data_IF_092327720699
#
_entry.id   IF_092327720699
#
_cell.length_a   1.000
_cell.length_b   1.000
_cell.length_c   1.000
_cell.angle_alpha   90.00
_cell.angle_beta   90.00
_cell.angle_gamma   90.00
#
_symmetry.space_group_name_H-M   'P 1'
#
loop_
_entity.id
_entity.type
_entity.pdbx_description
1 polymer ?
#
# COMPACT_ATOMS: atom_id res chain seq x y z
N UNK A 1 -26.33 -26.12 69.30
CA UNK A 1 -27.02 -25.69 68.15
C UNK A 1 -26.67 -24.68 67.63
N UNK A 2 -26.82 -23.15 68.29
CA UNK A 2 -26.69 -21.90 68.15
C UNK A 2 -24.79 -21.42 67.82
N UNK A 3 -24.07 -21.94 68.45
CA UNK A 3 -22.45 -22.28 68.38
C UNK A 3 -21.96 -23.37 67.26
N UNK A 4 -22.68 -24.35 66.84
CA UNK A 4 -22.06 -25.25 65.71
C UNK A 4 -22.35 -24.82 64.64
N UNK A 5 -23.12 -23.17 64.31
CA UNK A 5 -24.16 -22.82 62.78
C UNK A 5 -22.70 -21.71 62.77
N UNK A 6 -22.40 -21.02 64.01
CA UNK A 6 -21.27 -19.65 63.96
C UNK A 6 -20.49 -21.01 63.47
N UNK A 7 -19.80 -21.50 63.61
CA UNK A 7 -18.41 -21.75 63.61
C UNK A 7 -18.07 -22.39 62.43
N UNK A 8 -19.61 -22.93 61.48
CA UNK A 8 -19.50 -23.02 59.81
C UNK A 8 -19.76 -22.10 59.24
N UNK A 9 -20.19 -20.99 59.73
CA UNK A 9 -19.89 -19.60 58.95
C UNK A 9 -18.94 -18.97 58.92
N UNK A 10 -18.19 -19.01 60.22
CA UNK A 10 -16.91 -18.42 60.05
C UNK A 10 -15.54 -19.12 59.12
N UNK A 11 -15.97 -21.01 58.67
CA UNK A 11 -15.58 -21.85 58.42
C UNK A 11 -15.64 -21.21 56.54
N UNK A 12 -16.98 -21.23 55.80
CA UNK A 12 -16.97 -20.24 55.13
C UNK A 12 -16.66 -19.30 54.48
N UNK A 13 -16.52 -18.15 55.47
CA UNK A 13 -15.83 -17.01 55.07
C UNK A 13 -14.12 -16.95 55.45
N UNK A 14 -13.31 -18.16 55.43
CA UNK A 14 -12.05 -18.53 55.35
C UNK A 14 -11.62 -19.34 53.98
N UNK A 15 -12.71 -19.78 53.50
CA UNK A 15 -12.40 -20.67 52.67
C UNK A 15 -12.45 -20.07 51.09
N UNK A 16 -12.78 -18.27 51.21
CA UNK A 16 -12.46 -17.78 49.87
C UNK A 16 -11.68 -17.07 49.50
N UNK A 17 -10.68 -17.18 50.59
CA UNK A 17 -9.13 -16.16 50.36
C UNK A 17 -7.73 -17.32 49.53
N UNK A 18 -8.08 -17.80 48.68
CA UNK A 18 -6.83 -18.31 47.99
C UNK A 18 -7.34 -18.61 46.15
N UNK A 19 -7.67 -17.17 45.48
CA UNK A 19 -7.48 -17.63 43.82
C UNK A 19 -5.99 -16.55 44.13
N UNK A 20 -5.32 -17.52 44.57
CA UNK A 20 -3.94 -17.07 44.22
C UNK A 20 -3.51 -16.51 42.48
N UNK A 21 -4.22 -15.21 42.43
CA UNK A 21 -4.00 -14.74 40.66
C UNK A 21 -1.93 -15.13 40.53
N UNK A 22 -2.00 -16.08 40.21
CA UNK A 22 -0.80 -16.85 39.72
C UNK A 22 -0.54 -15.69 38.05
N UNK A 23 0.12 -14.98 38.14
CA UNK A 23 0.64 -14.14 37.19
C UNK A 23 1.16 -14.49 36.64
N UNK A 24 0.89 -14.93 35.11
CA UNK A 24 1.60 -16.01 34.02
C UNK A 24 2.63 -14.80 33.39
N UNK A 25 3.91 -15.08 33.54
CA UNK A 25 5.25 -14.26 33.13
C UNK A 25 4.82 -13.73 31.67
N UNK A 26 4.30 -14.21 31.03
CA UNK A 26 3.69 -13.81 30.10
C UNK A 26 2.65 -12.38 30.42
N UNK A 27 1.83 -12.40 30.94
CA UNK A 27 1.23 -11.13 31.55
C UNK A 27 2.21 -9.99 31.74
N UNK A 28 2.72 -10.53 32.75
CA UNK A 28 3.34 -9.17 33.24
C UNK A 28 4.14 -8.30 32.26
N UNK A 29 4.48 -9.16 31.36
CA UNK A 29 5.32 -9.10 29.57
C UNK A 29 4.64 -7.88 28.79
N UNK A 30 3.25 -8.59 29.30
CA UNK A 30 2.21 -7.41 28.14
C UNK A 30 2.02 -6.65 28.99
N UNK A 31 1.90 -6.12 30.36
CA UNK A 31 1.71 -5.03 31.16
C UNK A 31 2.73 -3.99 30.64
N UNK A 32 3.92 -4.39 31.08
CA UNK A 32 5.33 -3.84 30.80
C UNK A 32 5.10 -3.16 29.36
N UNK A 33 4.80 -4.13 28.55
CA UNK A 33 4.29 -3.24 27.07
C UNK A 33 3.35 -2.48 26.92
N UNK A 34 2.65 -2.53 27.16
CA UNK A 34 1.30 -1.35 27.26
C UNK A 34 1.91 -0.51 27.77
N UNK A 35 2.61 -0.32 29.18
CA UNK A 35 3.14 0.88 29.99
C UNK A 35 4.23 1.39 29.43
N UNK A 36 5.04 1.01 28.10
CA UNK A 36 6.01 1.75 27.82
C UNK A 36 5.38 1.87 26.72
N UNK A 37 4.11 1.64 26.08
CA UNK A 37 3.28 2.51 24.83
C UNK A 37 2.38 4.04 25.18
N UNK A 38 2.36 3.58 26.40
CA UNK A 38 1.77 4.71 26.73
C UNK A 38 2.68 5.93 26.85
N UNK A 39 4.17 5.24 28.12
CA UNK A 39 5.12 6.26 28.16
C UNK A 39 5.21 6.90 27.14
N UNK A 40 6.02 5.72 25.51
CA UNK A 40 6.10 7.08 24.35
C UNK A 40 4.63 7.79 24.12
N UNK A 41 3.82 7.24 23.86
CA UNK A 41 2.71 8.86 23.60
C UNK A 41 2.32 9.92 24.36
N UNK A 42 2.67 9.60 26.06
CA UNK A 42 2.68 10.73 26.69
C UNK A 42 4.08 11.58 26.21
N UNK A 43 5.23 10.91 26.43
CA UNK A 43 6.49 11.76 26.60
C UNK A 43 7.43 11.58 25.76
N UNK A 44 7.12 11.36 24.19
CA UNK A 44 7.71 11.46 23.25
C UNK A 44 7.55 12.92 22.59
N UNK A 45 9.10 13.54 22.20
CA UNK A 45 9.12 14.45 21.90
C UNK A 45 8.08 15.21 20.41
N UNK A 46 8.13 13.75 20.16
CA UNK A 46 6.75 14.84 18.65
C UNK A 46 5.29 13.60 18.55
N UNK A 47 4.36 13.74 18.20
CA UNK A 47 3.40 13.05 18.15
C UNK A 47 3.71 11.93 17.15
N UNK A 48 3.28 10.30 17.81
CA UNK A 48 3.37 9.80 16.89
C UNK A 48 2.67 8.85 17.10
N UNK A 49 2.27 7.85 16.15
CA UNK A 49 1.31 6.96 15.53
C UNK A 49 1.37 5.42 16.24
N UNK A 50 0.45 5.70 17.03
CA UNK A 50 0.18 4.21 17.89
C UNK A 50 0.04 3.18 17.13
N UNK A 51 -0.66 2.70 16.14
CA UNK A 51 -0.28 1.82 14.72
C UNK A 51 0.85 1.66 14.10
N UNK A 52 1.83 1.80 13.70
CA UNK A 52 2.93 2.53 13.40
C UNK A 52 3.90 1.91 14.04
N UNK A 53 3.98 2.38 15.57
CA UNK A 53 4.54 1.71 16.70
C UNK A 53 4.01 -0.12 17.13
N UNK A 54 2.91 -0.15 16.86
CA UNK A 54 2.40 -1.37 17.11
C UNK A 54 2.93 -2.06 16.11
N UNK A 55 2.83 -1.64 14.93
CA UNK A 55 3.39 -2.88 13.33
C UNK A 55 4.98 -2.45 13.75
N UNK A 56 5.38 -1.65 13.65
CA UNK A 56 6.87 -2.26 14.41
C UNK A 56 7.39 -3.06 15.53
N UNK A 57 6.53 -3.38 16.25
CA UNK A 57 6.52 -4.05 17.69
C UNK A 57 6.40 -5.36 17.22
N UNK A 58 5.68 -5.67 16.12
CA UNK A 58 4.67 -7.43 15.36
C UNK A 58 5.78 -7.33 14.71
N UNK A 59 6.78 -6.40 13.85
CA UNK A 59 7.82 -7.09 13.06
C UNK A 59 8.68 -7.51 13.86
N UNK A 60 8.86 -6.34 14.71
CA UNK A 60 9.97 -6.97 15.83
C UNK A 60 10.14 -8.25 16.33
N UNK A 61 8.88 -8.88 16.71
CA UNK A 61 8.83 -10.31 17.15
C UNK A 61 9.15 -11.88 16.43
N UNK A 62 8.46 -11.45 14.71
CA UNK A 62 8.71 -12.11 13.66
C UNK A 62 10.13 -12.13 13.46
N UNK A 63 10.43 -11.30 13.17
CA UNK A 63 11.84 -10.64 12.99
C UNK A 63 13.00 -11.75 14.10
N UNK A 64 12.64 -11.64 15.68
CA UNK A 64 13.36 -12.37 16.40
C UNK A 64 13.49 -13.97 16.01
N UNK A 65 12.40 -14.26 15.29
CA UNK A 65 11.74 -15.99 14.99
C UNK A 65 13.33 -16.36 13.43
N UNK A 66 13.19 -15.89 12.71
CA UNK A 66 14.08 -15.36 11.63
C UNK A 66 14.19 -14.74 10.27
N UNK A 67 15.56 -14.29 9.55
CA UNK A 67 15.41 -13.10 8.96
C UNK A 67 14.30 -12.95 7.84
N UNK A 68 13.14 -14.08 7.42
CA UNK A 68 12.33 -13.54 6.37
C UNK A 68 10.80 -13.99 6.88
N UNK A 69 10.83 -13.51 8.28
CA UNK A 69 9.32 -13.38 8.73
C UNK A 69 9.45 -11.94 9.23
N UNK A 70 8.30 -11.79 8.48
CA UNK A 70 8.02 -10.19 8.79
C UNK A 70 6.44 -10.17 8.78
N UNK A 71 6.06 -8.92 9.08
CA UNK A 71 4.81 -8.54 9.15
C UNK A 71 4.63 -7.76 8.23
N UNK A 72 3.67 -7.40 7.50
CA UNK A 72 3.51 -6.48 5.98
C UNK A 72 1.85 -5.66 6.43
N UNK A 73 2.09 -4.70 7.12
CA UNK A 73 0.76 -4.17 6.59
C UNK A 73 -0.90 -3.91 5.79
N UNK A 74 -1.57 -4.16 5.82
CA UNK A 74 -2.99 -3.98 4.92
C UNK A 74 -2.28 -3.63 3.38
N UNK A 75 -1.83 -2.14 3.55
CA UNK A 75 -1.33 -1.67 2.27
C UNK A 75 -0.04 -1.90 1.60
N UNK A 76 1.10 -2.32 2.68
CA UNK A 76 2.59 -2.97 2.08
C UNK A 76 1.49 -4.44 1.71
N UNK A 77 1.22 -5.19 1.91
CA UNK A 77 0.41 -6.56 1.15
C UNK A 77 0.11 -6.11 0.19
N UNK A 78 -1.14 -5.32 0.10
CA UNK A 78 -1.59 -4.92 -1.11
C UNK A 78 -0.37 -4.07 -2.71
N UNK A 79 0.26 -3.70 -1.50
CA UNK A 79 1.26 -3.28 -2.61
C UNK A 79 2.70 -4.28 -3.45
N UNK A 80 2.62 -5.13 -2.01
CA UNK A 80 3.37 -6.43 -2.77
C UNK A 80 2.87 -7.48 -3.48
N UNK A 81 1.63 -7.45 -3.47
CA UNK A 81 0.45 -8.47 -4.62
C UNK A 81 0.54 -7.90 -5.96
N UNK A 82 0.45 -6.26 -6.39
CA UNK A 82 0.42 -5.52 -7.08
C UNK A 82 1.66 -5.67 -8.10
N UNK A 83 3.27 -5.43 -7.41
CA UNK A 83 4.46 -6.11 -7.76
C UNK A 83 4.71 -7.26 -8.43
N UNK A 84 4.07 -8.35 -7.24
CA UNK A 84 3.94 -9.62 -7.88
C UNK A 84 3.05 -9.91 -9.24
N UNK A 85 1.53 -9.95 -9.47
CA UNK A 85 1.00 -9.67 -10.16
C UNK A 85 1.41 -8.39 -11.58
N UNK A 86 1.89 -8.11 -11.80
CA UNK A 86 2.24 -6.94 -12.31
C UNK A 86 1.08 -6.12 -12.98
N UNK A 87 -0.04 -5.53 -12.20
CA UNK A 87 -0.95 -5.16 -12.49
C UNK A 87 -1.76 -4.67 -11.44
N UNK A 88 -2.50 -3.77 -11.36
CA UNK A 88 -3.19 -2.98 -10.41
C UNK A 88 -4.30 -2.22 -11.24
N UNK A 89 -5.56 -1.91 -10.07
CA UNK A 89 -7.04 -1.36 -10.73
C UNK A 89 -6.07 0.48 -10.81
N UNK A 90 -6.54 1.22 -11.83
CA UNK A 90 -5.49 2.67 -12.13
C UNK A 90 -6.49 3.52 -13.31
N UNK A 91 -5.44 4.47 -13.55
CA UNK A 91 -5.69 5.38 -14.28
C UNK A 91 -5.00 5.31 -15.68
N UNK A 92 -3.74 4.37 -15.91
CA UNK A 92 -2.93 4.37 -16.97
C UNK A 92 -1.47 5.58 -17.41
N UNK A 93 -1.45 5.99 -16.05
CA UNK A 93 -0.72 7.42 -16.20
C UNK A 93 0.55 7.34 -15.40
N UNK A 94 1.78 7.45 -16.24
CA UNK A 94 3.45 8.21 -15.76
C UNK A 94 2.89 9.34 -15.00
N UNK A 95 3.88 9.52 -13.88
CA UNK A 95 3.35 10.73 -13.41
C UNK A 95 4.80 11.59 -12.55
N UNK A 96 5.02 12.50 -12.05
CA UNK A 96 6.16 12.90 -10.86
C UNK A 96 5.36 14.06 -10.31
N UNK A 97 6.28 14.37 -9.48
CA UNK A 97 5.90 15.68 -8.85
C UNK A 97 6.63 16.93 -9.13
N UNK A 98 5.75 18.09 -9.28
CA UNK A 98 6.50 19.10 -9.88
C UNK A 98 5.61 20.51 -9.18
N UNK A 99 6.51 21.19 -8.57
CA UNK A 99 6.06 22.85 -7.82
C UNK A 99 5.32 22.12 -6.93
N UNK A 100 4.75 21.01 -6.25
CA UNK A 100 3.80 20.48 -5.33
C UNK A 100 2.62 19.80 -5.89
N UNK A 101 2.80 19.73 -6.87
CA UNK A 101 1.74 19.41 -7.63
C UNK A 101 1.65 17.70 -8.50
N UNK A 102 1.07 16.81 -8.94
CA UNK A 102 1.21 16.05 -9.65
C UNK A 102 0.97 16.34 -11.25
N UNK A 103 2.11 15.95 -11.87
CA UNK A 103 2.66 16.43 -13.04
C UNK A 103 2.65 14.56 -13.67
N UNK A 104 1.68 14.80 -15.02
CA UNK A 104 1.35 13.67 -16.25
C UNK A 104 3.06 13.52 -17.24
N UNK A 105 3.66 13.18 -16.51
CA UNK A 105 4.75 12.64 -17.69
C UNK A 105 3.92 12.48 -19.17
N UNK A 106 3.12 11.01 -18.84
CA UNK A 106 2.19 10.28 -20.32
C UNK A 106 1.00 9.52 -19.72
N UNK A 107 0.22 9.31 -20.72
CA UNK A 107 -0.83 8.51 -20.62
C UNK A 107 -0.16 7.47 -21.36
N UNK A 108 -0.60 6.16 -20.48
CA UNK A 108 -0.34 5.07 -20.82
C UNK A 108 -1.28 4.83 -22.37
N UNK A 109 -0.86 4.58 -23.65
CA UNK A 109 -1.71 4.46 -24.54
C UNK A 109 -2.59 3.41 -24.75
N UNK A 110 -4.04 3.48 -24.84
CA UNK A 110 -5.04 2.47 -24.80
C UNK A 110 -5.75 2.26 -23.21
N UNK A 111 -5.35 3.11 -22.07
CA UNK A 111 -5.10 3.06 -20.52
C UNK A 111 -6.51 4.16 -20.64
N UNK A 112 -7.19 4.04 -19.76
CA UNK A 112 -8.49 5.05 -19.08
C UNK A 112 -8.31 6.65 -19.54
N UNK A 113 -6.83 7.11 -18.70
CA UNK A 113 -6.72 8.39 -19.16
C UNK A 113 -6.40 9.04 -20.38
N UNK A 114 -5.77 8.01 -21.21
CA UNK A 114 -5.79 8.47 -22.40
C UNK A 114 -7.04 8.14 -23.61
N UNK A 115 -7.83 7.36 -23.17
CA UNK A 115 -9.03 7.54 -23.85
C UNK A 115 -9.82 8.72 -23.19
N UNK A 116 -9.24 9.30 -21.98
CA UNK A 116 -10.63 10.34 -21.30
C UNK A 116 -9.90 11.91 -22.13
N UNK A 117 -8.59 11.88 -22.64
CA UNK A 117 -8.09 12.66 -23.42
C UNK A 117 -7.07 13.44 -22.31
N UNK A 118 -6.83 13.11 -21.16
CA UNK A 118 -5.45 13.27 -20.43
C UNK A 118 -4.23 13.41 -21.47
N UNK A 119 -3.43 14.50 -20.95
CA UNK A 119 -2.01 14.60 -22.00
C UNK A 119 -0.70 14.74 -21.34
N UNK A 120 0.61 14.59 -21.72
CA UNK A 120 2.08 14.78 -21.01
C UNK A 120 1.69 16.62 -20.72
N UNK A 121 2.26 17.06 -19.51
CA UNK A 121 2.16 18.13 -19.20
C UNK A 121 1.13 18.52 -18.48
N UNK A 122 -0.21 17.84 -17.97
CA UNK A 122 -1.43 18.19 -17.61
C UNK A 122 -0.69 18.18 -16.20
N UNK A 123 -1.16 18.78 -14.99
CA UNK A 123 -0.88 19.13 -13.33
C UNK A 123 -2.29 18.40 -12.93
N UNK A 124 -2.22 17.61 -12.48
CA UNK A 124 -3.54 17.16 -11.22
C UNK A 124 -3.38 18.55 -10.14
N UNK A 125 -4.50 18.94 -10.14
CA UNK A 125 -4.26 19.67 -8.81
C UNK A 125 -5.69 19.12 -7.85
N UNK A 126 -6.49 18.71 -7.85
CA UNK A 126 -7.42 17.81 -7.04
C UNK A 126 -7.55 16.61 -7.77
N UNK A 127 -8.40 15.47 -6.69
CA UNK A 127 -8.45 14.32 -6.75
C UNK A 127 -9.77 14.42 -5.81
N UNK A 128 -10.97 13.79 -6.27
CA UNK A 128 -11.88 13.75 -5.47
C UNK A 128 -12.93 14.88 -4.66
N UNK A 129 -12.15 16.45 -5.32
CA UNK A 129 -12.27 17.24 -4.78
C UNK A 129 -11.18 17.89 -3.30
N UNK A 130 -10.77 16.87 -3.47
CA UNK A 130 -9.46 17.15 -2.59
C UNK A 130 -8.15 17.67 -2.89
N UNK A 131 -7.65 18.71 -2.76
CA UNK A 131 -6.26 19.22 -3.09
C UNK A 131 -5.12 18.43 -3.13
N UNK A 132 -3.82 18.36 -3.86
CA UNK A 132 -3.21 17.41 -4.15
C UNK A 132 -1.86 18.48 -3.86
N UNK A 133 -1.99 19.96 -3.40
CA UNK A 133 -0.65 20.48 -2.90
C UNK A 133 -0.54 19.96 -1.38
N UNK A 134 0.73 19.59 -1.09
CA UNK A 134 1.03 19.23 0.34
C UNK A 134 1.27 17.24 0.61
N UNK A 135 0.84 16.62 -0.50
CA UNK A 135 0.67 15.59 -0.44
C UNK A 135 2.29 15.23 -1.42
N UNK A 136 2.57 13.80 -0.77
CA UNK A 136 3.68 13.69 -1.44
C UNK A 136 3.54 12.61 -2.33
N UNK A 137 4.28 12.39 -3.51
CA UNK A 137 3.80 11.41 -4.58
C UNK A 137 2.89 9.86 -4.38
N UNK A 138 3.52 9.44 -3.31
CA UNK A 138 2.75 7.91 -2.89
C UNK A 138 1.24 8.11 -2.73
N UNK A 139 0.91 9.29 -1.30
CA UNK A 139 -0.13 9.48 -1.51
C UNK A 139 -1.22 9.93 -2.26
N UNK A 140 -0.63 10.57 -3.33
CA UNK A 140 -1.12 11.34 -4.84
C UNK A 140 -1.95 9.63 -5.40
N UNK A 141 -0.45 8.87 -5.44
CA UNK A 141 -0.92 7.96 -6.47
C UNK A 141 -1.77 6.55 -5.50
N UNK A 142 -1.56 6.55 -4.43
CA UNK A 142 -2.78 5.57 -3.54
C UNK A 142 -4.13 6.23 -3.65
N UNK A 143 -4.19 7.55 -3.88
CA UNK A 143 -5.50 7.96 -3.84
C UNK A 143 -6.50 8.03 -5.57
N UNK A 144 -5.46 8.13 -6.44
CA UNK A 144 -5.77 7.55 -8.02
C UNK A 144 -5.62 6.28 -7.89
N UNK A 145 -5.04 5.59 -7.38
CA UNK A 145 -5.41 3.62 -7.03
C UNK A 145 -6.62 3.23 -6.59
N UNK A 146 -7.10 2.21 -7.10
CA UNK A 146 -8.30 1.72 -6.50
C UNK A 146 -9.22 0.12 -7.22
N UNK A 147 -9.93 -0.03 -6.55
CA UNK A 147 -10.35 -0.96 -7.53
C UNK A 147 -11.26 -1.19 -8.42
N UNK A 148 -11.10 -1.52 -9.79
CA UNK A 148 -11.10 -2.12 -11.12
C UNK A 148 -12.99 -1.33 -11.03
N UNK A 149 -13.38 -0.38 -12.10
CA UNK A 149 -14.89 -0.54 -12.22
C UNK A 149 -14.89 1.00 -11.19
N UNK A 150 -14.11 1.52 -10.56
CA UNK A 150 -14.66 2.19 -10.06
C UNK A 150 -14.19 3.93 -10.39
N UNK A 151 -15.15 4.74 -10.20
CA UNK A 151 -15.14 6.54 -10.83
C UNK A 151 -14.04 7.13 -9.92
N UNK A 152 -13.01 7.87 -10.83
CA UNK A 152 -12.12 8.93 -10.00
C UNK A 152 -12.48 10.00 -10.92
N UNK A 153 -12.92 11.43 -10.01
CA UNK A 153 -12.56 12.98 -10.66
C UNK A 153 -11.60 13.68 -10.70
N UNK A 154 -10.87 13.79 -11.18
CA UNK A 154 -9.94 14.54 -11.48
C UNK A 154 -9.77 15.65 -12.00
N UNK A 155 -9.56 17.07 -11.40
CA UNK A 155 -9.38 18.35 -11.88
C UNK A 155 -7.96 18.74 -12.23
N UNK A 156 -7.75 19.42 -13.48
CA UNK A 156 -6.30 19.39 -14.25
C UNK A 156 -6.14 20.79 -14.68
N UNK A 157 -5.28 21.28 -14.87
CA UNK A 157 -4.46 22.18 -15.02
C UNK A 157 -3.84 22.15 -16.34
N UNK A 158 -4.02 22.54 -17.61
CA UNK A 158 -3.16 22.33 -18.78
C UNK A 158 -2.65 23.97 -19.41
N UNK A 159 -1.36 24.02 -19.58
CA UNK A 159 -0.76 24.78 -19.91
C UNK A 159 -1.24 25.90 -21.04
N UNK A 160 -1.51 25.51 -21.81
CA UNK A 160 -2.36 26.05 -23.15
C UNK A 160 -4.04 26.59 -23.14
N UNK A 161 -4.34 25.86 -21.70
CA UNK A 161 -5.58 25.73 -21.41
C UNK A 161 -6.54 26.82 -20.30
N UNK A 162 -7.30 27.88 -20.12
CA UNK A 162 -7.54 28.51 -19.21
C UNK A 162 -8.14 28.27 -17.98
N UNK A 163 -9.35 27.38 -19.09
CA UNK A 163 -10.11 26.97 -17.65
C UNK A 163 -9.39 25.17 -16.93
N UNK A 164 -9.76 25.04 -15.95
CA UNK A 164 -9.85 23.79 -15.42
C UNK A 164 -10.14 22.73 -16.01
N UNK A 165 -9.83 21.80 -16.58
CA UNK A 165 -10.32 20.59 -16.99
C UNK A 165 -10.87 19.80 -16.30
N UNK A 166 -11.94 19.29 -16.29
CA UNK A 166 -12.52 18.53 -15.03
C UNK A 166 -12.47 16.61 -15.79
N UNK A 167 -11.71 15.64 -15.47
CA UNK A 167 -11.80 14.41 -15.85
C UNK A 167 -12.50 13.24 -14.54
N UNK A 168 -13.25 12.73 -15.61
CA UNK A 168 -14.35 11.61 -14.62
C UNK A 168 -13.66 10.64 -15.11
N UNK A 169 -13.43 9.43 -14.65
CA UNK A 169 -12.72 8.50 -15.59
C UNK A 169 -12.84 7.10 -14.34
N UNK A 170 -13.19 5.86 -15.15
CA UNK A 170 -13.05 4.77 -14.56
C UNK A 170 -11.98 4.00 -14.21
N UNK A 171 -11.61 3.49 -13.18
CA UNK A 171 -10.44 3.17 -13.44
C UNK A 171 -10.63 1.59 -14.13
N UNK A 172 -9.34 1.18 -14.77
CA UNK A 172 -9.30 -0.04 -15.37
C UNK A 172 -8.29 -1.17 -14.55
N UNK A 173 -7.86 -1.92 -15.15
CA UNK A 173 -7.00 -2.83 -15.12
C UNK A 173 -5.68 -2.13 -16.03
N UNK A 174 -4.54 -1.79 -15.02
CA UNK A 174 -3.67 -1.31 -15.80
C UNK A 174 -2.18 -2.44 -15.49
N UNK A 175 -1.81 -2.97 -17.04
CA UNK A 175 -0.50 -3.53 -17.01
C UNK A 175 0.50 -3.39 -16.62
N UNK A 176 1.44 -3.53 -16.34
CA UNK A 176 2.72 -3.12 -16.25
C UNK A 176 3.49 -3.58 -17.46
N UNK A 177 4.08 -2.93 -18.22
CA UNK A 177 4.99 -3.27 -19.78
C UNK A 177 6.38 -3.23 -19.15
N UNK A 178 6.83 -4.83 -18.47
CA UNK A 178 8.22 -5.31 -17.92
C UNK A 178 8.87 -5.13 -18.82
N UNK A 179 8.60 -5.71 -20.49
CA UNK A 179 9.12 -6.67 -21.45
C UNK A 179 9.16 -5.77 -22.30
N UNK A 180 10.08 -4.75 -22.85
CA UNK A 180 10.29 -4.01 -24.19
C UNK A 180 11.53 -4.64 -25.08
N UNK A 181 10.98 -4.61 -26.04
CA UNK A 181 11.68 -4.76 -27.31
C UNK A 181 12.49 -4.46 -28.80
N UNK A 182 13.09 -4.08 -29.09
CA UNK A 182 13.50 -3.22 -30.79
C UNK A 182 14.36 -4.05 -31.29
N UNK A 183 14.95 -3.82 -32.49
CA UNK A 183 15.20 -4.42 -33.56
C UNK A 183 16.43 -3.58 -33.99
N UNK A 184 17.73 -3.94 -33.45
CA UNK A 184 19.21 -2.54 -33.78
C UNK A 184 20.08 -4.06 -34.38
N UNK A 185 20.51 -3.05 -35.64
CA UNK A 185 21.30 -3.93 -36.93
C UNK A 185 20.94 -5.09 -37.04
N UNK A 186 20.22 -5.61 -37.41
CA UNK A 186 19.69 -6.98 -37.68
C UNK A 186 19.30 -7.96 -35.94
N UNK A 187 20.23 -7.10 -34.86
CA UNK A 187 20.24 -8.08 -33.70
C UNK A 187 18.69 -7.90 -32.76
N UNK A 188 18.01 -8.51 -32.17
CA UNK A 188 16.76 -8.41 -31.36
C UNK A 188 17.31 -8.37 -30.69
N UNK A 189 17.02 -7.19 -29.50
CA UNK A 189 17.31 -6.57 -28.26
C UNK A 189 15.78 -6.67 -27.42
N UNK A 190 16.27 -7.07 -26.22
CA UNK A 190 14.82 -7.50 -25.11
C UNK A 190 15.38 -6.75 -23.50
N UNK A 191 14.63 -5.90 -23.44
CA UNK A 191 14.85 -5.27 -21.99
C UNK A 191 13.73 -5.80 -21.15
N UNK A 192 14.17 -6.56 -20.22
CA UNK A 192 13.56 -7.43 -18.84
C UNK A 192 13.46 -6.09 -17.93
N UNK A 193 12.76 -5.05 -17.03
CA UNK A 193 12.87 -3.88 -16.39
C UNK A 193 13.00 -4.40 -14.89
N UNK A 194 11.79 -5.17 -14.52
CA UNK A 194 11.18 -5.76 -13.80
C UNK A 194 10.78 -7.61 -13.79
N UNK A 195 10.46 -8.26 -13.08
CA UNK A 195 10.44 -9.66 -12.44
C UNK A 195 9.12 -9.83 -12.09
N UNK A 196 7.86 -9.92 -12.52
CA UNK A 196 6.53 -10.82 -12.08
C UNK A 196 5.89 -11.89 -13.08
N UNK A 197 4.64 -12.18 -12.13
CA UNK A 197 4.08 -13.52 -12.81
C UNK A 197 3.81 -13.41 -14.57
N UNK A 198 3.81 -11.87 -14.84
CA UNK A 198 3.70 -11.96 -16.13
C UNK A 198 4.52 -11.80 -17.40
N UNK A 199 6.20 -11.30 -16.27
CA UNK A 199 7.20 -11.57 -16.92
C UNK A 199 7.59 -12.38 -18.38
N UNK A 200 7.35 -13.74 -17.72
CA UNK A 200 7.62 -14.75 -18.76
C UNK A 200 6.83 -15.02 -19.89
N UNK A 201 5.71 -14.74 -19.82
CA UNK A 201 4.37 -14.67 -21.24
C UNK A 201 4.79 -13.62 -21.91
N UNK A 202 5.24 -12.23 -21.33
CA UNK A 202 5.82 -11.32 -22.14
C UNK A 202 7.10 -11.41 -22.81
N UNK A 203 8.05 -11.95 -22.35
CA UNK A 203 9.03 -12.56 -22.83
C UNK A 203 8.81 -12.98 -23.86
N UNK A 204 8.52 -14.23 -23.61
CA UNK A 204 8.02 -14.93 -24.95
C UNK A 204 7.32 -14.17 -25.72
N UNK A 205 6.21 -13.88 -25.90
CA UNK A 205 5.68 -13.25 -26.86
C UNK A 205 6.35 -12.19 -27.59
N UNK A 206 7.56 -11.33 -26.82
CA UNK A 206 8.35 -10.21 -27.66
C UNK A 206 9.62 -11.29 -28.29
N UNK A 207 9.94 -12.26 -27.56
CA UNK A 207 10.95 -13.09 -28.75
C UNK A 207 10.01 -13.40 -30.12
N UNK A 208 8.75 -14.07 -30.51
CA UNK A 208 8.09 -14.57 -31.21
C UNK A 208 7.93 -13.19 -32.28
N UNK A 209 7.42 -12.20 -31.73
CA UNK A 209 7.30 -10.92 -32.16
C UNK A 209 8.75 -10.52 -33.02
N UNK A 210 9.65 -10.58 -32.31
CA UNK A 210 11.16 -10.14 -33.06
C UNK A 210 11.24 -11.30 -34.49
N UNK A 211 11.01 -12.28 -34.04
CA UNK A 211 11.37 -13.36 -35.05
C UNK A 211 10.64 -13.32 -36.21
N UNK A 212 9.11 -12.91 -35.87
CA UNK A 212 8.50 -12.60 -37.47
C UNK A 212 8.71 -11.54 -38.30
N UNK A 213 9.37 -10.42 -37.61
CA UNK A 213 10.00 -9.23 -38.21
C UNK A 213 11.56 -9.54 -39.01
N UNK A 214 11.88 -10.30 -38.22
CA UNK A 214 13.45 -10.71 -38.81
C UNK A 214 13.39 -11.71 -39.79
N UNK A 215 12.32 -12.30 -40.13
CA UNK A 215 11.75 -13.24 -41.55
C UNK A 215 11.38 -12.65 -42.67
N UNK A 216 11.78 -11.49 -42.61
CA UNK A 216 11.02 -10.51 -44.36
C UNK A 216 13.08 -9.51 -43.95
#
# INVERSE_FOLDING_TARGET
MKYFLKIIIIYLFFSTSALAQTSHPLYEKLDLFSDVLETIKKEYVTDVDQSEVLDAAINGMLQSLDPFSAYMSPESFKNMNIETKGEFGGLGIEITMENGFVKVITPIEGTPADRAGMKAGDYIIQINGKQVKGLNLMEAVNLMRGKIGTSINLTVRRVDVEDELKFTITRDKIKVREVSSAIKENVGYIRLRAFNEQSGDQLINKIKDLNKKNKN
#
